data_IF_115020346657
#
_entry.id   IF_115020346657
#
_cell.length_a   1.000
_cell.length_b   1.000
_cell.length_c   1.000
_cell.angle_alpha   90.00
_cell.angle_beta   90.00
_cell.angle_gamma   90.00
#
_symmetry.space_group_name_H-M   'P 1'
#
loop_
_entity.id
_entity.type
_entity.pdbx_description
1 polymer ?
#
# COMPACT_ATOMS: atom_id res chain seq x y z
N UNK A 1 -2.93 16.75 -7.17
CA UNK A 1 -2.68 17.56 -6.38
C UNK A 1 -3.28 17.41 -5.20
N UNK A 2 -4.62 17.43 -4.98
CA UNK A 2 -5.88 17.62 -4.39
C UNK A 2 -5.69 16.96 -2.68
N UNK A 3 -5.11 15.74 -2.54
CA UNK A 3 -4.54 15.58 -1.61
C UNK A 3 -3.38 16.65 -0.93
N UNK A 4 -2.70 16.71 -1.56
CA UNK A 4 -1.73 17.89 -0.72
C UNK A 4 -1.75 19.33 -0.39
N UNK A 5 -3.05 19.62 -1.72
CA UNK A 5 -3.87 20.61 -1.41
C UNK A 5 -4.68 20.99 -0.16
N UNK A 6 -5.34 19.93 0.20
CA UNK A 6 -5.75 19.97 1.48
C UNK A 6 -5.41 19.60 2.60
N UNK A 7 -4.13 19.09 1.91
CA UNK A 7 -3.21 18.15 3.69
C UNK A 7 -1.40 18.71 3.14
N UNK A 8 -1.51 19.79 2.92
CA UNK A 8 0.07 20.77 2.96
C UNK A 8 1.44 20.08 3.70
N UNK A 9 0.95 19.63 5.15
CA UNK A 9 2.51 18.86 5.80
C UNK A 9 2.33 17.36 5.76
N UNK A 10 1.42 17.16 5.18
CA UNK A 10 1.35 15.38 4.78
C UNK A 10 1.94 14.68 3.84
N UNK A 11 2.93 13.43 4.25
CA UNK A 11 3.88 12.98 3.32
C UNK A 11 2.86 11.80 2.38
N UNK A 12 3.35 11.31 1.43
CA UNK A 12 2.55 10.14 0.93
C UNK A 12 3.98 9.35 0.56
N UNK A 13 3.82 8.03 0.39
CA UNK A 13 4.78 7.14 -0.40
C UNK A 13 4.28 6.03 -1.35
N UNK A 14 5.10 5.66 -2.43
CA UNK A 14 3.85 5.03 -3.07
C UNK A 14 5.11 3.53 -3.10
N UNK A 15 4.30 2.26 -3.48
CA UNK A 15 4.87 0.99 -2.84
C UNK A 15 4.15 0.28 -4.27
N UNK A 16 4.75 -0.35 -4.80
CA UNK A 16 4.63 -1.20 -6.16
C UNK A 16 4.49 -2.50 -6.10
N UNK A 17 3.40 -3.44 -6.02
CA UNK A 17 3.39 -4.68 -5.98
C UNK A 17 3.50 -5.57 -6.81
N UNK A 18 4.19 -6.16 -7.61
CA UNK A 18 4.31 -7.34 -8.54
C UNK A 18 4.92 -8.34 -8.63
N UNK A 19 4.77 -9.37 -9.24
CA UNK A 19 5.81 -10.69 -9.09
C UNK A 19 6.21 -11.00 -7.80
N UNK A 20 4.47 -11.08 -6.80
CA UNK A 20 5.20 -12.23 -5.87
C UNK A 20 5.83 -10.80 -4.38
N UNK A 21 6.54 -9.51 -5.41
CA UNK A 21 7.64 -8.39 -4.47
C UNK A 21 6.71 -7.37 -4.58
N UNK A 22 7.11 -6.63 -3.16
CA UNK A 22 6.81 -5.13 -3.41
C UNK A 22 8.46 -4.25 -2.91
N UNK A 23 7.98 -2.89 -3.56
CA UNK A 23 9.10 -1.95 -3.98
C UNK A 23 8.68 -0.68 -3.50
N UNK A 24 9.67 0.27 -2.55
CA UNK A 24 9.17 1.51 -2.76
C UNK A 24 9.43 2.30 -4.03
N UNK A 25 8.71 2.66 -5.12
CA UNK A 25 9.06 3.43 -5.74
C UNK A 25 9.37 5.29 -5.44
N UNK A 26 8.47 5.57 -4.08
CA UNK A 26 9.15 6.92 -3.95
C UNK A 26 8.51 6.60 -2.36
N UNK A 27 10.02 7.45 -1.82
CA UNK A 27 9.96 7.58 -0.23
C UNK A 27 8.99 8.59 0.08
N UNK A 28 8.46 8.24 1.63
CA UNK A 28 7.45 9.22 2.22
C UNK A 28 8.10 10.53 1.42
N UNK A 29 8.13 11.20 1.73
CA UNK A 29 8.06 12.76 1.28
C UNK A 29 6.55 13.74 1.27
N UNK A 30 6.58 15.37 0.80
CA UNK A 30 5.61 16.44 0.15
C UNK A 30 5.77 16.69 -1.25
N UNK A 31 6.57 15.57 -1.91
CA UNK A 31 6.67 16.13 -3.09
C UNK A 31 6.03 15.54 -4.20
N UNK A 32 5.05 16.06 -4.56
CA UNK A 32 3.70 15.86 -5.50
C UNK A 32 4.55 15.51 -6.72
N UNK A 33 5.66 16.09 -7.58
CA UNK A 33 6.37 16.02 -8.90
C UNK A 33 6.67 14.33 -8.51
N UNK A 34 7.69 14.42 -7.15
CA UNK A 34 8.63 12.92 -7.46
C UNK A 34 7.32 11.83 -7.53
N UNK A 35 6.43 12.15 -6.96
CA UNK A 35 5.04 10.60 -6.76
C UNK A 35 4.74 10.74 -7.97
N UNK A 36 4.23 11.92 -8.90
CA UNK A 36 3.88 12.12 -10.06
C UNK A 36 4.45 11.46 -11.25
N UNK A 37 5.85 11.71 -11.37
CA UNK A 37 6.88 11.69 -12.40
C UNK A 37 6.90 9.94 -11.68
N UNK A 38 7.39 9.17 -10.84
CA UNK A 38 7.45 7.83 -10.78
C UNK A 38 6.34 6.61 -10.80
N UNK A 39 4.66 7.59 -10.67
CA UNK A 39 3.60 6.70 -11.13
C UNK A 39 3.52 7.02 -12.53
N UNK A 40 3.69 8.08 -13.55
CA UNK A 40 3.69 8.02 -14.78
C UNK A 40 4.78 6.78 -15.25
N UNK A 41 5.67 6.92 -14.96
CA UNK A 41 7.03 5.54 -15.22
C UNK A 41 6.69 4.39 -14.88
N UNK A 42 5.79 3.93 -14.14
CA UNK A 42 5.05 2.87 -13.68
C UNK A 42 4.21 2.37 -14.28
N UNK A 43 3.10 3.31 -15.10
CA UNK A 43 1.92 3.38 -16.03
C UNK A 43 2.56 3.19 -17.26
N UNK A 44 3.88 3.55 -17.88
CA UNK A 44 4.51 3.57 -18.90
C UNK A 44 4.87 1.70 -18.90
N UNK A 45 5.51 1.12 -18.08
CA UNK A 45 5.86 -0.04 -17.84
C UNK A 45 5.60 -1.05 -18.11
N UNK A 46 3.45 -0.64 -17.81
CA UNK A 46 2.71 -1.71 -17.91
C UNK A 46 2.43 -1.53 -19.20
N UNK A 47 2.50 -0.36 -19.71
CA UNK A 47 1.43 -0.45 -21.06
C UNK A 47 2.17 -1.17 -22.50
N UNK A 48 3.25 -1.34 -22.05
CA UNK A 48 3.81 -2.06 -23.18
C UNK A 48 3.82 -3.97 -22.91
N UNK A 49 3.61 -4.70 -24.08
CA UNK A 49 4.16 -6.18 -23.61
C UNK A 49 5.10 -6.21 -23.24
N UNK A 50 5.07 -5.90 -21.68
CA UNK A 50 6.89 -6.11 -21.14
C UNK A 50 5.96 -7.36 -20.25
N UNK A 51 6.32 -8.57 -20.69
CA UNK A 51 5.80 -9.91 -19.69
C UNK A 51 6.57 -9.63 -18.33
N UNK A 52 7.17 -9.07 -17.41
CA UNK A 52 7.29 -8.56 -16.29
C UNK A 52 6.66 -7.76 -16.03
N UNK A 53 5.41 -7.41 -16.47
CA UNK A 53 3.88 -6.68 -15.69
C UNK A 53 2.97 -7.16 -15.21
N UNK A 54 2.90 -8.52 -15.32
CA UNK A 54 1.97 -9.43 -14.65
C UNK A 54 2.76 -10.61 -14.03
N UNK A 55 2.03 -10.81 -12.78
CA UNK A 55 2.38 -11.55 -11.98
C UNK A 55 1.71 -11.63 -10.41
N UNK A 56 2.12 -12.73 -9.42
CA UNK A 56 0.87 -12.66 -8.41
C UNK A 56 1.18 -11.57 -7.37
N UNK A 57 0.29 -10.90 -7.00
CA UNK A 57 0.14 -9.89 -5.43
C UNK A 57 0.30 -10.77 -4.58
N UNK A 58 1.25 -9.60 -3.44
CA UNK A 58 1.18 -9.90 -2.20
C UNK A 58 1.07 -8.88 -1.79
N UNK A 59 0.29 -9.35 -0.60
CA UNK A 59 -0.60 -8.25 0.48
C UNK A 59 1.04 -8.50 0.98
N UNK A 60 1.29 -9.74 1.74
CA UNK A 60 2.59 -9.26 3.04
C UNK A 60 3.13 -8.47 2.72
N UNK A 61 3.90 -8.90 1.66
CA UNK A 61 4.94 -7.99 1.19
C UNK A 61 4.64 -6.55 1.09
N UNK A 62 3.89 -5.93 0.37
CA UNK A 62 3.63 -4.80 0.24
C UNK A 62 3.13 -4.11 1.64
N UNK A 63 2.45 -4.57 2.47
CA UNK A 63 2.29 -3.85 3.87
C UNK A 63 3.56 -3.96 4.72
N UNK A 64 4.40 -4.97 4.37
CA UNK A 64 5.85 -4.70 5.72
C UNK A 64 6.65 -3.53 4.85
N UNK A 65 6.87 -3.44 4.01
CA UNK A 65 7.60 -2.40 3.05
C UNK A 65 6.84 -0.69 3.37
N UNK A 66 5.92 -1.05 3.26
CA UNK A 66 4.77 0.20 3.69
C UNK A 66 4.96 0.57 5.41
N UNK A 67 4.71 -0.60 6.35
CA UNK A 67 5.02 -0.49 7.83
C UNK A 67 6.13 0.17 8.24
N UNK A 68 7.56 -0.59 7.31
CA UNK A 68 8.87 -0.49 7.69
C UNK A 68 8.75 1.26 7.37
N UNK A 69 8.37 1.54 6.57
CA UNK A 69 8.86 3.20 6.06
C UNK A 69 7.62 3.70 7.14
N UNK A 70 6.78 3.60 7.36
CA UNK A 70 6.10 4.52 8.35
C UNK A 70 6.58 4.20 10.13
N UNK A 71 7.41 3.31 9.60
CA UNK A 71 8.12 3.28 11.30
C UNK A 71 9.04 4.42 11.84
N UNK A 72 9.69 5.14 10.40
CA UNK A 72 10.44 6.49 10.76
C UNK A 72 9.76 7.66 11.15
N UNK A 73 8.22 7.77 10.82
CA UNK A 73 7.01 8.68 10.64
C UNK A 73 7.06 9.12 12.35
N UNK A 74 6.69 10.74 12.77
CA UNK A 74 6.30 10.72 14.16
C UNK A 74 5.38 10.59 14.33
N UNK A 75 5.71 9.52 15.84
CA UNK A 75 4.45 9.10 16.89
C UNK A 75 3.50 9.94 16.84
N UNK A 76 2.92 11.30 16.64
CA UNK A 76 2.37 12.34 17.03
C UNK A 76 1.61 11.97 15.98
N UNK A 77 1.50 12.08 14.48
CA UNK A 77 0.83 12.25 13.21
C UNK A 77 0.37 10.94 13.35
N UNK A 78 -0.70 10.83 12.26
CA UNK A 78 -1.63 9.50 11.78
C UNK A 78 -0.75 8.22 10.92
N UNK A 79 -0.83 7.26 11.20
CA UNK A 79 0.16 6.55 10.14
C UNK A 79 -0.72 5.70 8.98
N UNK A 80 -1.11 5.80 8.36
CA UNK A 80 -2.30 5.11 7.10
C UNK A 80 -1.17 4.50 6.09
N UNK A 81 -1.89 3.04 5.68
CA UNK A 81 -1.64 2.41 4.65
C UNK A 81 -3.38 2.41 3.58
N UNK A 82 -2.55 2.87 2.57
CA UNK A 82 -4.11 2.75 1.41
C UNK A 82 -3.57 1.15 0.53
N UNK A 83 -4.47 0.97 0.29
CA UNK A 83 -4.10 -0.70 -0.23
C UNK A 83 -5.26 -0.38 -1.72
N UNK A 84 -4.86 -0.25 -2.96
CA UNK A 84 -5.50 -0.31 -3.87
C UNK A 84 -5.16 -1.43 -4.60
N UNK A 85 -6.54 -2.20 -4.78
CA UNK A 85 -5.91 -3.74 -5.53
C UNK A 85 -7.29 -4.41 -6.59
N UNK A 86 -6.61 -4.45 -7.63
CA UNK A 86 -6.97 -5.20 -9.04
C UNK A 86 -7.41 -6.65 -8.75
N UNK A 87 -6.36 -7.06 -7.77
CA UNK A 87 -6.24 -8.37 -7.71
C UNK A 87 -7.22 -9.05 -7.12
N UNK A 88 -7.94 -10.16 -7.02
CA UNK A 88 -8.66 -11.15 -6.63
C UNK A 88 -8.67 -12.34 -5.73
N UNK A 89 -6.98 -12.35 -5.52
CA UNK A 89 -6.06 -13.04 -4.37
C UNK A 89 -4.90 -12.47 -4.27
N UNK A 90 -4.58 -12.86 -3.21
CA UNK A 90 -3.18 -12.66 -2.31
C UNK A 90 -2.28 -14.03 -2.62
N UNK A 91 -0.89 -13.78 -2.77
CA UNK A 91 -0.37 -14.99 -2.69
C UNK A 91 1.07 -14.47 -1.98
N UNK A 92 1.39 -15.13 -0.31
CA UNK A 92 2.21 -14.63 0.93
C UNK A 92 2.68 -15.46 1.01
N UNK A 93 4.00 -15.52 1.47
CA UNK A 93 5.08 -15.97 2.16
C UNK A 93 4.18 -16.43 3.45
N UNK A 94 4.02 -16.14 4.03
CA UNK A 94 3.36 -16.42 5.70
C UNK A 94 1.90 -16.08 5.76
N UNK A 95 1.67 -15.76 6.94
CA UNK A 95 -0.14 -15.70 7.33
C UNK A 95 -0.22 -14.07 7.79
N UNK A 96 -0.78 -13.58 6.92
CA UNK A 96 -0.98 -11.95 6.62
C UNK A 96 -1.70 -11.15 8.32
N UNK A 97 -2.54 -12.54 8.52
CA UNK A 97 -3.58 -11.83 9.93
C UNK A 97 -2.65 -12.85 11.31
N UNK A 98 -1.95 -13.50 11.01
CA UNK A 98 -0.79 -13.81 12.71
C UNK A 98 0.15 -13.41 13.11
N UNK A 99 0.49 -12.97 11.49
CA UNK A 99 2.21 -12.40 11.79
C UNK A 99 2.32 -10.74 11.57
N UNK A 100 1.96 -10.18 10.05
CA UNK A 100 1.91 -8.97 9.97
C UNK A 100 0.59 -7.93 10.52
N UNK A 101 -0.44 -8.16 10.56
CA UNK A 101 -1.59 -7.57 11.22
C UNK A 101 -1.29 -7.10 12.46
N UNK A 102 -0.67 -7.87 13.51
CA UNK A 102 -0.25 -7.72 15.22
C UNK A 102 0.69 -6.68 14.94
N UNK A 103 1.73 -6.81 13.82
CA UNK A 103 2.85 -5.98 13.53
C UNK A 103 2.35 -4.58 13.56
N UNK A 104 1.36 -4.63 12.60
CA UNK A 104 0.07 -3.32 12.03
C UNK A 104 -0.05 -2.45 13.44
N UNK A 105 -1.09 -3.56 14.30
CA UNK A 105 -1.87 -2.93 15.37
C UNK A 105 -1.05 -2.64 16.30
N UNK A 106 0.27 -3.00 16.65
CA UNK A 106 1.33 -2.75 17.75
C UNK A 106 2.13 -1.43 17.21
N UNK A 107 2.14 -1.15 15.89
CA UNK A 107 2.49 0.02 15.28
C UNK A 107 1.46 1.47 15.31
N UNK A 108 -0.02 1.12 15.50
CA UNK A 108 -0.69 1.99 15.26
C UNK A 108 -0.81 2.94 14.03
N UNK A 109 -1.16 1.57 13.16
CA UNK A 109 -1.04 1.81 11.69
C UNK A 109 -2.40 1.43 11.05
N UNK A 110 -3.13 2.47 10.78
CA UNK A 110 -4.58 1.75 10.39
C UNK A 110 -4.43 1.47 8.43
N UNK A 111 -4.89 0.73 8.45
CA UNK A 111 -5.12 0.07 6.87
C UNK A 111 -6.50 0.43 6.50
N UNK A 112 -6.55 1.06 5.17
CA UNK A 112 -7.77 0.79 4.31
C UNK A 112 -7.29 0.26 3.04
N UNK A 113 -8.58 -0.14 2.75
CA UNK A 113 -8.24 -0.76 1.02
C UNK A 113 -9.06 -0.68 0.28
N UNK A 114 -9.30 -0.12 -1.08
CA UNK A 114 -10.14 -0.40 -2.39
C UNK A 114 -10.06 -1.46 -3.38
N UNK A 115 -11.14 -2.48 -3.19
CA UNK A 115 -11.03 -3.85 -3.70
C UNK A 115 -11.27 -3.12 -5.18
N UNK A 116 -11.01 -3.31 -6.38
CA UNK A 116 -11.71 -2.85 -7.71
C UNK A 116 -12.81 -3.53 -8.32
N UNK A 117 -12.92 -5.18 -7.96
CA UNK A 117 -13.42 -6.03 -8.54
C UNK A 117 -14.38 -7.01 -7.76
N UNK A 118 -13.97 -7.38 -6.27
CA UNK A 118 -14.28 -8.13 -5.18
C UNK A 118 -13.84 -8.15 -3.54
N UNK A 119 -14.50 -7.75 -2.84
CA UNK A 119 -13.38 -7.95 -1.50
C UNK A 119 -13.14 -8.86 -1.14
N UNK A 120 -12.11 -9.10 -0.41
CA UNK A 120 -11.25 -9.52 0.30
C UNK A 120 -11.19 -9.61 1.51
N UNK A 121 -11.42 -11.14 1.91
CA UNK A 121 -11.70 -11.28 2.86
C UNK A 121 -10.13 -10.95 4.06
N UNK A 122 -9.11 -11.19 3.86
CA UNK A 122 -7.41 -10.83 4.34
C UNK A 122 -8.38 -9.05 4.91
N UNK A 123 -8.03 -8.37 3.79
CA UNK A 123 -8.53 -6.77 3.44
C UNK A 123 -9.53 -6.43 4.35
N UNK A 124 -10.54 -6.75 4.41
CA UNK A 124 -11.80 -6.76 5.61
C UNK A 124 -11.34 -7.13 7.03
N UNK A 125 -10.84 -8.02 7.19
CA UNK A 125 -10.10 -8.21 8.37
C UNK A 125 -9.20 -7.22 9.02
N UNK A 126 -8.11 -7.03 8.11
CA UNK A 126 -6.96 -5.99 8.50
C UNK A 126 -7.21 -4.71 8.78
N UNK A 127 -8.94 -4.47 7.81
CA UNK A 127 -9.44 -3.14 7.59
C UNK A 127 -10.01 -2.59 9.47
N UNK A 128 -11.12 -3.93 9.75
CA UNK A 128 -11.51 -4.06 10.84
C UNK A 128 -10.84 -4.13 11.80
N UNK A 129 -9.73 -4.55 12.48
CA UNK A 129 -8.61 -4.87 13.46
C UNK A 129 -8.16 -3.11 13.69
N UNK A 130 -7.97 -2.30 12.40
CA UNK A 130 -6.69 -1.41 12.62
C UNK A 130 -7.76 -0.03 12.35
N UNK A 131 -8.56 0.12 12.56
CA UNK A 131 -9.56 0.70 12.26
C UNK A 131 -9.87 1.58 10.99
N UNK A 132 -9.41 0.80 9.84
CA UNK A 132 -9.61 1.27 8.21
C UNK A 132 -10.52 0.93 8.14
N UNK A 133 -10.63 0.90 6.62
CA UNK A 133 -12.01 1.43 5.56
C UNK A 133 -11.96 0.57 4.79
N UNK A 134 -12.93 -0.75 4.54
CA UNK A 134 -12.90 -1.34 2.75
C UNK A 134 -13.83 -0.75 1.85
N UNK A 135 -13.40 -0.26 0.78
CA UNK A 135 -14.29 0.08 -0.18
C UNK A 135 -14.26 -0.71 -1.42
N UNK A 136 -15.44 -0.91 -2.03
CA UNK A 136 -15.59 -1.92 -2.97
C UNK A 136 -16.27 -0.90 -4.03
#
# INVERSE_FOLDING_TARGET
GEYFDQNPLSHIGLVWCCNGEAEMMTRLSGSVNAHRLALAAALQSTSGSNPNSGGEFSLQNGLEVAGRSLGHAPRHGSREILVVLGALSTCDPGNVLMETLPRLSKANIRVSSICLAAELYVCRKIADATGGLLGV
#
